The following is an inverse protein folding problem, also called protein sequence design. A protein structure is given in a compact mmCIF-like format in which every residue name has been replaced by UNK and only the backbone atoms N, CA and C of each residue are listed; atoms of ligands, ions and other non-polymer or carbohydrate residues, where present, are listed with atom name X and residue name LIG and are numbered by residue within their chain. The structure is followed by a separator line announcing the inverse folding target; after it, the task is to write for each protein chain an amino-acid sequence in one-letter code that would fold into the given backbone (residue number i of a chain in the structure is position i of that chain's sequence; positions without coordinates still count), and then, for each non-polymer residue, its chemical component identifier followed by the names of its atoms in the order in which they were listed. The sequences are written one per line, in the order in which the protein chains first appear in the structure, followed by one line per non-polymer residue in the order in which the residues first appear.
data_IF_927663467164
#
_entry.id   IF_927663467164
#
_cell.length_a   1.000
_cell.length_b   1.000
_cell.length_c   1.000
_cell.angle_alpha   90.00
_cell.angle_beta   90.00
_cell.angle_gamma   90.00
#
_symmetry.space_group_name_H-M   'P 1'
#
loop_
_entity.id
_entity.type
_entity.pdbx_description
1 polymer ?
#
# COMPACT_ATOMS: atom_id res chain seq x y z
N UNK A 1 -22.78 -14.35 -13.28
CA UNK A 1 -21.63 -14.09 -13.14
C UNK A 1 -20.70 -14.60 -12.18
N UNK A 2 -19.75 -15.14 -12.29
CA UNK A 2 -18.46 -14.94 -11.19
C UNK A 2 -18.16 -13.51 -10.73
N UNK A 3 -18.18 -13.04 -10.07
CA UNK A 3 -17.95 -12.03 -9.24
C UNK A 3 -16.28 -12.00 -9.47
N UNK A 4 -15.09 -11.85 -10.07
CA UNK A 4 -13.41 -11.72 -10.28
C UNK A 4 -13.33 -10.40 -8.94
N UNK A 5 -11.95 -11.44 -8.24
CA UNK A 5 -11.26 -10.00 -7.71
C UNK A 5 -10.63 -9.29 -8.39
N UNK A 6 -10.35 -8.36 -8.36
CA UNK A 6 -9.28 -7.20 -9.43
C UNK A 6 -8.27 -7.96 -9.60
N UNK A 7 -7.41 -8.80 -8.69
CA UNK A 7 -6.06 -9.25 -8.63
C UNK A 7 -6.19 -10.54 -9.30
N UNK A 8 -7.68 -11.14 -9.61
CA UNK A 8 -7.77 -12.25 -10.30
C UNK A 8 -7.83 -12.12 -11.91
N UNK A 9 -6.41 -11.98 -12.14
CA UNK A 9 -6.26 -11.78 -13.77
C UNK A 9 -5.73 -12.88 -14.26
N UNK A 10 -5.51 -14.04 -13.91
CA UNK A 10 -5.17 -15.38 -14.59
C UNK A 10 -5.82 -15.77 -15.25
N UNK A 11 -5.24 -16.11 -16.41
CA UNK A 11 -5.34 -16.59 -17.94
C UNK A 11 -6.28 -14.96 -18.81
N UNK A 12 -6.13 -13.94 -18.22
CA UNK A 12 -6.64 -12.90 -19.04
C UNK A 12 -5.58 -12.56 -20.44
N UNK A 13 -5.55 -12.49 -21.27
CA UNK A 13 -5.01 -12.06 -22.76
C UNK A 13 -4.38 -10.89 -22.36
N UNK A 14 -3.02 -10.55 -22.73
CA UNK A 14 -2.05 -9.43 -22.22
C UNK A 14 -0.87 -9.59 -23.08
N UNK A 15 -0.28 -7.84 -23.29
CA UNK A 15 0.73 -7.97 -24.28
C UNK A 15 1.52 -8.96 -23.68
N UNK A 16 3.23 -8.40 -24.39
CA UNK A 16 4.64 -8.87 -24.37
C UNK A 16 5.32 -7.93 -23.30
N UNK A 17 5.51 -8.97 -21.97
CA UNK A 17 5.93 -8.37 -20.92
C UNK A 17 7.02 -7.82 -20.82
N UNK A 18 7.34 -6.30 -20.15
CA UNK A 18 8.43 -6.19 -20.36
C UNK A 18 9.20 -6.82 -18.92
N UNK A 19 10.42 -7.42 -19.07
CA UNK A 19 11.50 -7.97 -18.13
C UNK A 19 12.70 -7.16 -17.73
N UNK A 20 12.55 -6.01 -18.01
CA UNK A 20 13.74 -4.74 -17.67
C UNK A 20 14.15 -4.79 -15.75
N UNK A 21 14.96 -4.70 -15.40
CA UNK A 21 15.40 -4.69 -13.82
C UNK A 21 14.98 -3.15 -13.88
N UNK A 22 13.92 -3.44 -12.20
CA UNK A 22 14.01 -1.94 -11.58
C UNK A 22 14.06 -2.01 -10.56
N UNK A 23 15.33 -0.62 -9.87
CA UNK A 23 15.91 -0.71 -9.05
C UNK A 23 14.98 0.00 -7.88
N UNK A 24 14.34 -0.59 -7.07
CA UNK A 24 14.10 0.01 -5.98
C UNK A 24 14.35 1.50 -5.47
N UNK A 25 13.58 2.22 -5.51
CA UNK A 25 13.90 3.98 -5.03
C UNK A 25 13.99 4.13 -3.48
N UNK A 26 14.74 4.93 -2.71
CA UNK A 26 14.61 5.16 -1.31
C UNK A 26 13.37 5.36 -0.78
N UNK A 27 12.23 5.75 -1.44
CA UNK A 27 11.02 5.22 -0.91
C UNK A 27 10.46 4.17 -1.11
N UNK A 28 10.72 3.63 -2.22
CA UNK A 28 10.14 2.18 -2.21
C UNK A 28 10.80 1.18 -0.91
N UNK A 29 12.61 1.80 -0.47
CA UNK A 29 13.12 0.56 0.17
C UNK A 29 12.68 0.65 1.36
N UNK A 30 12.12 2.34 2.05
CA UNK A 30 11.61 2.81 2.80
C UNK A 30 9.75 1.87 3.11
N UNK A 31 9.30 2.14 2.21
CA UNK A 31 7.97 1.53 2.30
C UNK A 31 7.84 -0.40 2.97
N UNK A 32 8.68 -0.77 1.93
CA UNK A 32 9.49 -2.28 2.18
C UNK A 32 9.45 -2.46 3.62
N UNK A 33 10.77 -1.63 4.30
CA UNK A 33 11.44 -1.82 5.42
C UNK A 33 9.68 -1.34 6.61
N UNK A 34 9.09 -0.83 6.43
CA UNK A 34 7.94 -0.16 7.41
C UNK A 34 7.13 -1.29 7.10
N UNK A 35 6.62 -2.13 6.20
CA UNK A 35 6.01 -3.54 6.18
C UNK A 35 6.53 -4.51 6.62
N UNK A 36 7.54 -4.70 6.54
CA UNK A 36 8.38 -5.89 7.45
C UNK A 36 8.21 -5.87 8.91
N UNK A 37 8.38 -3.81 9.37
CA UNK A 37 8.33 -3.82 10.70
C UNK A 37 7.35 -3.84 11.60
N UNK A 38 6.19 -3.37 10.65
CA UNK A 38 4.81 -3.49 11.40
C UNK A 38 4.29 -4.77 11.60
N UNK A 39 5.04 -5.57 10.98
CA UNK A 39 4.60 -7.00 10.44
C UNK A 39 5.34 -7.59 11.72
N UNK A 40 6.72 -7.28 11.83
CA UNK A 40 7.54 -8.11 12.62
C UNK A 40 6.96 -8.26 14.47
N UNK A 41 7.37 -9.29 15.54
CA UNK A 41 7.28 -9.35 16.53
C UNK A 41 8.31 -8.01 17.19
N UNK A 42 7.36 -7.82 18.65
CA UNK A 42 6.22 -7.83 19.23
C UNK A 42 4.97 -7.20 19.18
N UNK A 43 5.14 -6.47 17.68
CA UNK A 43 3.83 -5.71 17.25
C UNK A 43 3.02 -6.30 16.55
N UNK A 44 2.93 -7.39 15.05
CA UNK A 44 2.43 -8.27 14.55
C UNK A 44 0.96 -7.41 14.42
N UNK A 45 1.15 -6.46 13.95
CA UNK A 45 -0.49 -5.77 13.64
C UNK A 45 -1.23 -6.45 12.47
N UNK A 46 -0.61 -7.28 11.75
CA UNK A 46 -1.25 -7.63 10.72
C UNK A 46 -0.65 -8.98 10.25
N UNK A 47 -1.32 -10.05 9.78
CA UNK A 47 -0.63 -10.86 8.92
C UNK A 47 -0.93 -10.79 7.09
N UNK A 48 0.05 -11.33 6.26
CA UNK A 48 -0.05 -11.26 4.86
C UNK A 48 -1.62 -11.06 4.61
N UNK A 49 -2.31 -11.89 4.67
CA UNK A 49 -4.00 -12.20 4.68
C UNK A 49 -4.65 -11.26 4.44
N UNK A 50 -4.39 -10.16 5.62
CA UNK A 50 -5.50 -8.98 5.59
C UNK A 50 -4.88 -8.35 5.03
N UNK A 51 -3.35 -8.03 4.95
CA UNK A 51 -2.50 -7.13 4.17
C UNK A 51 -3.36 -7.23 2.56
N UNK A 52 -3.39 -8.79 1.85
CA UNK A 52 -4.27 -8.89 0.79
C UNK A 52 -5.08 -8.67 0.21
N UNK A 53 -5.91 -8.56 1.21
CA UNK A 53 -7.37 -8.77 1.40
C UNK A 53 -7.61 -6.98 1.39
N UNK A 54 -6.86 -5.87 1.98
CA UNK A 54 -6.85 -4.85 2.12
C UNK A 54 -6.60 -3.99 0.93
N UNK A 55 -5.32 -4.59 0.46
CA UNK A 55 -5.33 -4.03 -1.35
C UNK A 55 -6.36 -4.24 -2.44
N UNK A 56 -6.56 -5.80 -2.39
CA UNK A 56 -7.61 -6.30 -3.35
C UNK A 56 -8.73 -5.53 -2.87
N UNK A 57 -8.98 -4.43 -1.50
CA UNK A 57 -10.05 -3.90 -1.31
C UNK A 57 -9.72 -2.39 -2.11
N UNK A 58 -8.92 -2.07 -2.18
CA UNK A 58 -8.83 -0.66 -2.89
C UNK A 58 -9.43 0.03 -3.92
N UNK A 59 -9.79 0.99 -4.09
CA UNK A 59 -11.01 1.20 -5.20
C UNK A 59 -10.52 1.03 -6.50
N UNK A 60 -11.49 0.72 -7.62
CA UNK A 60 -10.74 -0.21 -8.90
C UNK A 60 -9.72 0.54 -9.91
N UNK A 61 -10.03 2.11 -9.59
CA UNK A 61 -9.50 3.14 -10.29
C UNK A 61 -8.08 3.34 -9.47
N UNK A 62 -8.21 3.11 -8.38
CA UNK A 62 -6.50 4.10 -7.25
C UNK A 62 -5.86 2.69 -7.66
N UNK A 63 -6.64 0.70 -7.65
CA UNK A 63 -5.91 0.14 -7.62
C UNK A 63 -5.13 -0.46 -9.07
N UNK A 64 -5.95 0.58 -10.08
CA UNK A 64 -5.35 0.15 -11.28
C UNK A 64 -3.90 1.20 -11.59
N UNK A 65 -4.15 2.52 -11.28
CA UNK A 65 -3.07 3.66 -11.24
C UNK A 65 -1.96 3.67 -10.69
N UNK A 66 -2.70 3.01 -9.27
CA UNK A 66 -1.52 3.26 -8.17
C UNK A 66 0.08 2.26 -8.40
N UNK A 67 1.22 2.77 -8.15
CA UNK A 67 2.55 1.78 -8.12
C UNK A 67 2.58 0.67 -7.13
N UNK A 68 3.08 -0.68 -7.17
CA UNK A 68 2.97 -1.50 -6.88
C UNK A 68 3.30 -1.27 -4.92
N UNK A 69 4.48 -0.73 -4.90
CA UNK A 69 4.35 0.02 -3.32
C UNK A 69 3.91 0.72 -3.16
N UNK A 70 2.52 1.78 -3.65
CA UNK A 70 1.81 2.59 -3.19
C UNK A 70 1.09 1.72 -2.80
N UNK A 71 0.21 0.57 -3.37
CA UNK A 71 -1.02 0.44 -2.98
C UNK A 71 -0.58 -0.68 -1.51
N UNK A 72 0.84 -0.80 -1.60
CA UNK A 72 1.14 -1.37 0.22
C UNK A 72 1.27 0.15 1.03
N UNK A 73 1.59 0.79 0.85
CA UNK A 73 1.43 2.54 1.53
C UNK A 73 -0.26 2.57 2.19
N UNK A 74 -1.14 2.49 0.95
CA UNK A 74 -2.54 2.89 1.12
C UNK A 74 -3.15 1.43 2.02
N UNK A 75 -2.95 0.39 1.74
CA UNK A 75 -3.46 -0.28 2.52
C UNK A 75 -3.20 -0.76 3.91
N UNK A 76 -1.65 -0.34 3.95
CA UNK A 76 -1.26 -0.27 4.73
C UNK A 76 -1.59 1.24 5.95
N UNK A 77 -2.54 2.17 5.88
CA UNK A 77 -2.54 3.52 6.28
C UNK A 77 -4.19 2.91 6.50
N UNK A 78 -5.20 1.77 5.78
CA UNK A 78 -5.98 1.32 5.87
C UNK A 78 -6.26 0.57 7.19
N UNK A 79 -5.21 -0.24 7.25
CA UNK A 79 -5.46 -1.83 7.88
C UNK A 79 -5.05 -0.73 9.74
N UNK A 80 -4.04 0.43 9.44
CA UNK A 80 -3.55 0.42 10.95
C UNK A 80 -4.99 1.48 11.21
N UNK A 81 -5.88 2.13 10.27
CA UNK A 81 -7.50 2.89 10.87
C UNK A 81 -8.01 1.75 11.65
N UNK A 82 -8.42 0.87 10.70
CA UNK A 82 -9.09 -0.29 10.57
C UNK A 82 -8.64 -0.53 12.33
N UNK A 83 -7.92 -1.25 12.85
CA UNK A 83 -7.42 -1.56 13.61
C UNK A 83 -7.03 -0.56 15.24
N UNK A 84 -7.87 0.80 14.55
CA UNK A 84 -7.74 1.75 15.65
C UNK A 84 -5.81 1.93 16.05
N UNK A 85 -4.89 1.79 15.66
CA UNK A 85 -3.47 1.71 15.83
C UNK A 85 -3.58 3.85 15.13
N UNK A 86 -4.09 3.93 14.59
CA UNK A 86 -4.04 5.29 14.39
C UNK A 86 -5.50 5.95 13.91
N UNK A 87 -5.48 7.15 13.68
CA UNK A 87 -7.35 8.28 13.17
C UNK A 87 -6.75 8.84 11.74
N UNK A 88 -8.01 8.98 10.96
CA UNK A 88 -7.30 9.52 10.17
C UNK A 88 -6.73 11.20 10.50
N UNK A 89 -7.65 11.45 11.06
CA UNK A 89 -7.30 12.95 12.00
C UNK A 89 -5.54 12.86 12.34
N UNK A 90 -5.07 11.95 13.40
CA UNK A 90 -3.44 11.70 13.63
C UNK A 90 -2.63 11.87 12.08
N UNK A 91 -3.25 11.24 11.18
CA UNK A 91 -2.75 11.19 9.99
C UNK A 91 -2.54 12.18 8.86
N UNK A 92 -4.01 12.82 8.59
CA UNK A 92 -3.87 14.28 8.39
C UNK A 92 -3.01 15.21 9.32
N UNK A 93 -3.15 15.40 10.54
CA UNK A 93 -1.91 16.24 10.94
C UNK A 93 -1.04 15.72 10.74
N UNK A 94 -0.28 14.58 10.58
CA UNK A 94 1.12 14.38 10.34
C UNK A 94 1.20 15.22 9.56
N UNK A 95 0.15 14.56 8.23
CA UNK A 95 1.01 14.89 6.41
C UNK A 95 1.00 16.34 6.63
N UNK A 96 0.04 17.10 7.06
CA UNK A 96 -0.49 19.25 7.16
C UNK A 96 1.78 19.17 7.97
N UNK A 97 2.22 19.02 8.83
CA UNK A 97 3.46 18.98 9.46
C UNK A 97 4.31 18.05 8.57
N UNK A 98 4.11 17.46 7.45
CA UNK A 98 5.21 16.79 7.06
C UNK A 98 5.53 17.79 5.45
N UNK A 99 4.03 18.79 4.97
CA UNK A 99 4.08 19.46 3.58
C UNK A 99 4.51 20.82 4.82
N UNK A 100 4.21 20.91 5.46
CA UNK A 100 5.16 22.66 5.68
C UNK A 100 6.55 22.66 5.99
N UNK A 101 7.01 21.17 6.65
CA UNK A 101 8.60 20.77 6.07
C UNK A 101 8.90 21.12 4.84
N UNK A 102 8.48 20.55 4.19
CA UNK A 102 8.60 20.83 2.55
C UNK A 102 8.47 22.15 1.68
N UNK A 103 7.62 22.63 2.01
CA UNK A 103 7.18 24.03 1.38
C UNK A 103 8.65 24.85 2.22
N UNK A 104 9.52 24.94 1.15
CA UNK A 104 10.56 26.27 1.21
C UNK A 104 9.89 27.95 1.31
N UNK A 105 10.74 28.52 2.87
CA UNK A 105 9.98 29.71 3.16
C UNK A 105 10.05 30.66 2.34
#
# INVERSE_FOLDING_TARGET
MKNRLISDIGGLPEGPLDLSEHEPTMTERRIDAMMMLLRAKPRSFWASDENRRTIESLEPETYKKAEYYEKWVLAMKELLIEKAILTEAEIESKLKEVRSRMEPS
#
